data_IF_094065609174
#
_entry.id   IF_094065609174
#
_cell.length_a   1.000
_cell.length_b   1.000
_cell.length_c   1.000
_cell.angle_alpha   90.00
_cell.angle_beta   90.00
_cell.angle_gamma   90.00
#
_symmetry.space_group_name_H-M   'P 1'
#
loop_
_entity.id
_entity.type
_entity.pdbx_description
1 polymer ?
#
# COMPACT_ATOMS: atom_id res chain seq x y z
N UNK A 1 3.94 5.98 9.69
CA UNK A 1 2.36 5.80 9.62
C UNK A 1 2.33 5.72 8.23
N UNK A 2 1.75 4.76 7.26
CA UNK A 2 1.87 5.41 6.17
C UNK A 2 0.08 5.29 5.44
N UNK A 3 -0.70 6.18 5.90
CA UNK A 3 -1.95 6.50 5.32
C UNK A 3 -2.53 6.03 4.09
N UNK A 4 -2.72 5.10 3.76
CA UNK A 4 -3.02 4.61 1.90
C UNK A 4 -4.71 4.84 2.04
N UNK A 5 -5.43 5.84 2.07
CA UNK A 5 -7.02 5.65 2.18
C UNK A 5 -7.32 5.36 0.73
N UNK A 6 -7.43 3.55 0.72
CA UNK A 6 -8.74 3.49 -0.67
C UNK A 6 -9.83 3.09 -0.16
N UNK A 7 -10.79 3.83 -0.31
CA UNK A 7 -12.60 3.48 -0.52
C UNK A 7 -12.59 2.54 -1.45
N UNK A 8 -12.94 1.17 -1.03
CA UNK A 8 -13.33 0.40 -2.32
C UNK A 8 -12.24 -0.50 -2.38
N UNK A 9 -12.39 -1.81 -2.01
CA UNK A 9 -12.04 -2.97 -2.80
C UNK A 9 -10.97 -3.34 -4.20
N UNK A 10 -9.88 -2.52 -3.91
CA UNK A 10 -9.23 -2.90 -4.93
C UNK A 10 -8.19 -4.27 -4.53
N UNK A 11 -8.64 -5.29 -4.78
CA UNK A 11 -8.09 -6.42 -4.88
C UNK A 11 -6.33 -6.47 -5.50
N UNK A 12 -6.78 -5.59 -6.22
CA UNK A 12 -4.60 -5.74 -6.77
C UNK A 12 -3.89 -4.98 -5.63
N UNK A 13 -4.19 -4.10 -4.95
CA UNK A 13 -2.96 -3.84 -4.01
C UNK A 13 -2.99 -5.12 -2.88
N UNK A 14 -4.36 -5.66 -2.47
CA UNK A 14 -3.82 -6.59 -1.69
C UNK A 14 -2.49 -7.76 -1.81
N UNK A 15 -2.30 -8.26 -3.23
CA UNK A 15 -1.28 -8.38 -3.59
C UNK A 15 0.01 -8.20 -3.19
N UNK A 16 0.22 -6.62 -3.92
CA UNK A 16 1.19 -6.24 -3.46
C UNK A 16 1.53 -6.13 -2.02
N UNK A 17 0.81 -5.75 -1.44
CA UNK A 17 1.03 -6.17 -0.10
C UNK A 17 1.35 -7.60 0.56
N UNK A 18 1.23 -8.03 0.02
CA UNK A 18 1.67 -9.58 0.64
C UNK A 18 3.11 -9.70 0.14
N UNK A 19 3.66 -8.91 -1.07
CA UNK A 19 4.57 -8.98 -1.93
C UNK A 19 6.04 -8.40 -0.86
N UNK A 20 5.20 -7.06 -0.16
CA UNK A 20 5.78 -5.87 0.93
C UNK A 20 6.67 -6.43 1.26
N UNK A 21 6.60 -7.32 2.05
CA UNK A 21 7.41 -8.44 3.45
C UNK A 21 6.76 -8.51 4.52
N UNK A 22 7.50 -7.81 5.85
CA UNK A 22 7.12 -7.72 6.75
C UNK A 22 6.62 -6.34 7.29
N UNK A 23 5.17 -6.38 7.44
CA UNK A 23 5.00 -5.04 7.60
C UNK A 23 3.24 -5.68 8.18
N UNK A 24 2.37 -4.80 9.05
CA UNK A 24 0.91 -4.81 9.63
C UNK A 24 0.04 -4.03 9.01
N UNK A 25 -0.98 -4.77 8.50
CA UNK A 25 -2.12 -3.85 7.77
C UNK A 25 -3.18 -3.49 8.90
N UNK A 26 -3.78 -2.68 8.59
CA UNK A 26 -4.99 -1.87 9.97
C UNK A 26 -6.02 -1.61 8.68
N UNK A 27 -7.06 -1.27 8.81
CA UNK A 27 -8.68 -1.39 8.11
C UNK A 27 -7.91 -0.31 6.80
N UNK A 28 -7.51 0.43 7.10
CA UNK A 28 -6.90 1.52 6.00
C UNK A 28 -5.17 1.78 6.38
N UNK A 29 -4.58 1.11 7.10
CA UNK A 29 -3.15 1.97 6.72
C UNK A 29 -2.11 1.12 7.27
N UNK A 30 -1.08 1.43 6.41
CA UNK A 30 0.42 0.23 6.61
C UNK A 30 1.33 0.87 7.46
N UNK A 31 1.67 -0.41 8.47
CA UNK A 31 2.12 0.15 9.46
C UNK A 31 3.68 -1.20 9.33
N UNK A 32 4.96 -0.12 8.51
CA UNK A 32 6.33 -0.68 8.61
C UNK A 32 6.83 -0.39 10.39
N UNK A 33 7.54 -1.45 10.52
CA UNK A 33 8.66 -0.90 11.80
C UNK A 33 10.09 -0.91 11.53
N UNK A 34 10.78 -1.30 10.58
CA UNK A 34 12.07 -0.92 9.65
C UNK A 34 11.75 -0.87 8.11
N UNK A 35 12.44 0.40 7.73
CA UNK A 35 12.50 0.52 5.90
C UNK A 35 13.07 -1.25 5.24
N UNK A 36 14.12 -1.72 6.08
CA UNK A 36 14.95 -2.90 5.83
C UNK A 36 14.10 -4.42 5.91
N UNK A 37 12.71 -4.41 6.38
CA UNK A 37 12.23 -5.44 6.25
C UNK A 37 10.83 -5.69 5.20
N UNK A 38 10.73 -4.34 4.70
CA UNK A 38 9.90 -4.32 3.43
C UNK A 38 10.84 -4.10 1.89
N UNK A 39 10.05 -4.15 1.10
CA UNK A 39 10.45 -4.44 -0.28
C UNK A 39 10.50 -3.09 -1.00
N UNK A 40 11.23 -1.98 -1.08
CA UNK A 40 11.13 -0.36 -1.52
C UNK A 40 10.62 -0.72 -2.47
N UNK A 41 10.69 -1.58 -3.80
CA UNK A 41 10.68 -1.76 -4.87
C UNK A 41 9.30 -2.11 -5.11
N UNK A 42 8.41 -2.85 -4.58
CA UNK A 42 7.51 -3.37 -4.18
C UNK A 42 6.28 -1.79 -3.35
N UNK A 43 6.83 -1.03 -2.55
CA UNK A 43 6.47 0.00 -1.98
C UNK A 43 6.22 1.39 -2.98
N UNK A 44 6.98 1.54 -3.81
CA UNK A 44 7.08 2.67 -5.20
C UNK A 44 6.09 1.86 -6.03
N UNK A 45 5.35 0.81 -6.18
CA UNK A 45 4.48 0.36 -7.09
C UNK A 45 2.95 0.79 -6.64
N UNK A 46 3.32 0.16 -4.95
CA UNK A 46 1.76 0.32 -4.12
C UNK A 46 1.37 1.97 -4.00
N UNK A 47 2.41 2.76 -3.94
CA UNK A 47 2.48 4.27 -4.14
C UNK A 47 1.69 4.90 -5.11
N UNK A 48 2.28 5.02 -6.35
CA UNK A 48 2.15 4.78 -8.07
C UNK A 48 0.81 3.97 -7.88
N UNK A 49 0.11 3.11 -7.79
CA UNK A 49 -1.08 2.73 -7.71
C UNK A 49 -2.45 3.69 -6.87
N UNK A 50 -2.04 3.81 -5.78
CA UNK A 50 -2.94 4.30 -4.84
C UNK A 50 -3.19 6.02 -5.36
N UNK A 51 -1.62 6.49 -5.94
CA UNK A 51 -2.30 7.89 -6.49
C UNK A 51 -3.03 7.82 -8.05
N UNK A 52 -2.74 6.60 -8.71
CA UNK A 52 -3.20 6.74 -9.65
C UNK A 52 -4.80 6.60 -8.77
N UNK A 53 -5.56 5.85 -8.50
CA UNK A 53 -6.63 5.38 -8.12
C UNK A 53 -7.19 6.81 -7.36
N UNK A 54 -6.79 7.40 -6.63
CA UNK A 54 -7.10 9.32 -6.06
C UNK A 54 -7.05 9.95 -7.02
N UNK A 55 -7.12 9.81 -8.73
CA UNK A 55 -6.90 11.26 -9.58
C UNK A 55 -8.36 10.21 -10.13
N UNK A 56 -9.19 9.41 -10.56
CA UNK A 56 -9.94 8.78 -10.63
C UNK A 56 -11.47 9.71 -10.16
N UNK A 57 -11.14 10.10 -8.67
CA UNK A 57 -12.43 10.66 -8.52
C UNK A 57 -12.35 12.60 -9.07
N UNK A 58 -12.69 12.87 -10.09
CA UNK A 58 -13.30 13.80 -10.33
C UNK A 58 -14.56 13.95 -11.43
#
# INVERSE_FOLDING_TARGET
MIYLTSCDNDQNLAEYFKKLGKHKTGKSCLYINKLADVRLDVLEQIIGKSMQNLQSDN
#
